data_IF_359380605408
#
_entry.id   IF_359380605408
#
_cell.length_a   1.000
_cell.length_b   1.000
_cell.length_c   1.000
_cell.angle_alpha   90.00
_cell.angle_beta   90.00
_cell.angle_gamma   90.00
#
_symmetry.space_group_name_H-M   'P 1'
#
loop_
_entity.id
_entity.type
_entity.pdbx_description
1 polymer ?
#
# COMPACT_ATOMS: atom_id res chain seq x y z
N UNK A 1 -21.24 -20.02 -6.74
CA UNK A 1 -20.68 -19.84 -5.19
C UNK A 1 -19.33 -18.62 -5.62
N UNK A 2 -19.74 -17.55 -5.13
CA UNK A 2 -19.38 -16.02 -5.03
C UNK A 2 -17.24 -16.43 -4.32
N UNK A 3 -16.60 -16.56 -5.10
CA UNK A 3 -14.85 -16.62 -4.32
C UNK A 3 -15.46 -15.38 -3.40
N UNK A 4 -15.82 -15.84 -2.36
CA UNK A 4 -15.61 -15.08 -1.01
C UNK A 4 -14.29 -14.64 -1.06
N UNK A 5 -13.57 -13.01 -1.26
CA UNK A 5 -12.20 -12.78 -1.07
C UNK A 5 -12.15 -12.97 0.32
N UNK A 6 -10.63 -14.05 0.18
CA UNK A 6 -9.97 -14.02 1.95
C UNK A 6 -9.74 -12.66 2.06
N UNK A 7 -10.03 -11.76 2.15
CA UNK A 7 -9.26 -10.24 3.22
C UNK A 7 -8.53 -10.88 3.97
N UNK A 8 -6.96 -10.74 3.97
CA UNK A 8 -6.18 -10.92 5.32
C UNK A 8 -5.69 -9.95 5.75
N UNK A 9 -5.60 -9.98 6.80
CA UNK A 9 -5.11 -8.72 7.88
C UNK A 9 -3.65 -8.57 7.88
N UNK A 10 -2.97 -7.20 7.30
CA UNK A 10 -1.38 -7.51 7.56
C UNK A 10 -1.44 -6.39 8.28
N UNK A 11 -0.57 -6.43 9.91
CA UNK A 11 0.44 -5.57 10.54
C UNK A 11 1.32 -5.35 10.04
N UNK A 12 1.46 -4.02 10.04
CA UNK A 12 2.88 -3.34 9.05
C UNK A 12 3.64 -2.09 9.75
N UNK A 13 4.40 -2.68 10.56
CA UNK A 13 5.39 -2.09 11.70
C UNK A 13 6.31 -0.78 10.66
N UNK A 14 6.18 0.36 11.42
CA UNK A 14 7.10 1.10 10.69
C UNK A 14 7.28 2.39 11.83
N UNK A 15 7.99 3.24 11.93
CA UNK A 15 8.22 4.49 12.21
C UNK A 15 7.21 5.62 12.66
N UNK A 16 7.01 5.89 13.69
CA UNK A 16 6.07 7.22 13.92
C UNK A 16 6.20 7.98 12.51
N UNK A 17 7.17 8.67 12.19
CA UNK A 17 7.31 9.53 11.77
C UNK A 17 6.57 9.15 9.66
N UNK A 18 7.37 7.64 9.50
CA UNK A 18 6.70 7.29 7.87
C UNK A 18 4.72 7.08 8.58
N UNK A 19 4.58 6.35 9.60
CA UNK A 19 3.12 6.33 9.45
C UNK A 19 2.35 8.54 8.90
N UNK A 20 3.13 9.15 9.97
CA UNK A 20 2.50 10.39 9.73
C UNK A 20 2.53 11.15 8.57
N UNK A 21 3.42 10.97 7.54
CA UNK A 21 4.09 11.26 6.52
C UNK A 21 2.96 10.27 5.44
N UNK A 22 2.78 8.77 5.37
CA UNK A 22 1.59 8.09 4.92
C UNK A 22 0.32 8.56 5.13
N UNK A 23 0.10 9.10 6.16
CA UNK A 23 -1.28 9.69 6.63
C UNK A 23 -1.75 11.09 5.97
N UNK A 24 -0.59 11.83 5.96
CA UNK A 24 -0.54 13.05 5.37
C UNK A 24 -0.84 13.08 3.79
N UNK A 25 -0.22 12.21 3.23
CA UNK A 25 -0.62 11.56 1.68
C UNK A 25 -1.50 11.15 1.13
N UNK A 26 -2.57 10.16 2.25
CA UNK A 26 -3.79 9.56 2.38
C UNK A 26 -5.12 10.59 2.65
N UNK A 27 -4.98 11.66 3.49
CA UNK A 27 -5.85 12.85 3.63
C UNK A 27 -5.85 13.76 2.36
N UNK A 28 -4.80 14.20 2.01
CA UNK A 28 -4.85 15.06 0.93
C UNK A 28 -5.37 14.76 -0.25
N UNK A 29 -5.49 13.10 -0.64
CA UNK A 29 -5.91 11.96 -1.89
C UNK A 29 -7.06 11.77 -1.67
N UNK A 30 -7.33 12.08 -0.18
CA UNK A 30 -8.84 11.77 -0.30
C UNK A 30 -9.01 10.11 0.14
N UNK A 31 -8.21 9.38 0.70
CA UNK A 31 -7.91 8.25 0.60
C UNK A 31 -8.06 7.95 2.41
N UNK A 32 -7.67 6.39 2.45
CA UNK A 32 -7.64 5.48 4.06
C UNK A 32 -6.06 4.86 3.47
N UNK A 33 -5.75 5.56 4.89
CA UNK A 33 -3.83 5.08 5.04
C UNK A 33 -4.02 3.88 4.61
N UNK A 34 -4.71 2.49 4.80
CA UNK A 34 -4.77 1.39 4.21
C UNK A 34 -4.64 1.17 2.48
N UNK A 35 -5.24 2.04 1.92
CA UNK A 35 -5.54 1.75 0.77
C UNK A 35 -4.19 2.89 -0.13
N UNK A 36 -3.76 3.94 1.05
CA UNK A 36 -2.18 4.54 0.52
C UNK A 36 -1.17 3.42 0.40
N UNK A 37 -1.24 2.74 1.53
CA UNK A 37 0.03 1.71 1.55
C UNK A 37 -0.54 0.40 0.86
N UNK A 38 -1.58 -0.02 0.48
CA UNK A 38 -1.32 -0.46 -0.64
C UNK A 38 -0.87 -0.42 -2.17
N UNK A 39 -1.56 1.13 -2.37
CA UNK A 39 -1.06 1.68 -3.63
C UNK A 39 0.26 1.54 -3.83
N UNK A 40 1.52 1.98 -2.20
CA UNK A 40 2.99 2.24 -2.50
C UNK A 40 3.27 0.93 -2.96
N UNK A 41 3.24 -0.08 -2.21
CA UNK A 41 3.21 -1.39 -2.23
C UNK A 41 3.38 -2.01 -3.65
N UNK A 42 1.99 -1.54 -4.15
CA UNK A 42 1.52 -1.86 -5.82
C UNK A 42 2.61 -1.47 -6.78
N UNK A 43 2.49 -0.07 -6.66
CA UNK A 43 3.82 0.57 -7.28
C UNK A 43 4.88 0.69 -6.88
N UNK A 44 5.62 -0.36 -6.05
CA UNK A 44 7.01 -0.26 -6.27
C UNK A 44 7.07 -1.88 -6.74
N UNK A 45 6.34 -2.81 -6.33
CA UNK A 45 6.18 -3.50 -7.10
C UNK A 45 6.66 -4.16 -8.66
N UNK A 46 5.45 -2.93 -9.12
CA UNK A 46 5.31 -2.59 -10.69
C UNK A 46 6.44 -2.24 -11.29
N UNK A 47 7.08 -1.02 -10.50
CA UNK A 47 8.68 -0.30 -11.13
C UNK A 47 9.88 -1.57 -11.08
N UNK A 48 9.95 -2.36 -9.62
CA UNK A 48 10.50 -3.36 -10.20
C UNK A 48 10.53 -4.53 -11.00
N UNK A 49 8.81 -4.76 -11.30
CA UNK A 49 8.75 -5.83 -12.55
C UNK A 49 9.40 -5.18 -14.03
N UNK A 50 9.25 -3.97 -13.74
CA UNK A 50 9.27 -3.34 -14.94
C UNK A 50 10.93 -3.16 -15.31
N UNK A 51 11.75 -3.48 -14.31
CA UNK A 51 13.38 -3.38 -14.52
C UNK A 51 14.04 -4.94 -14.83
N UNK A 52 13.50 -5.60 -14.85
CA UNK A 52 13.65 -7.15 -15.48
C UNK A 52 13.84 -7.49 -17.07
N UNK A 53 14.30 -6.78 -17.56
CA UNK A 53 14.71 -6.80 -18.79
C UNK A 53 16.07 -7.80 -18.86
N UNK A 54 16.43 -9.07 -19.20
CA UNK A 54 17.10 -9.91 -19.46
C UNK A 54 16.88 -10.94 -19.87
#
# INVERSE_FOLDING_TARGET
MDKMEKSTDIHIRCTRDLKEQLKKIADEQERTLSRQVIYFLKKSIKQYQGSGSG
#
